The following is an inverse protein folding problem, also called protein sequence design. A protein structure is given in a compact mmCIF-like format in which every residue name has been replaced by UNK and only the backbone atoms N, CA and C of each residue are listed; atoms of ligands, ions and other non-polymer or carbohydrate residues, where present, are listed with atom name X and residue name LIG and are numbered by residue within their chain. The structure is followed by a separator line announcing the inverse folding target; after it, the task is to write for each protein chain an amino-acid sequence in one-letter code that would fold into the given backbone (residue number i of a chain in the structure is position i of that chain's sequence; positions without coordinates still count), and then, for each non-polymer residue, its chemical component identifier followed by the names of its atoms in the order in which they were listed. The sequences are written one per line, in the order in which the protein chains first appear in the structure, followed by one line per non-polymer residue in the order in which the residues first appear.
data_IF_331583111575
#
_entry.id   IF_331583111575
#
_cell.length_a   1.000
_cell.length_b   1.000
_cell.length_c   1.000
_cell.angle_alpha   90.00
_cell.angle_beta   90.00
_cell.angle_gamma   90.00
#
_symmetry.space_group_name_H-M   'P 1'
#
loop_
_entity.id
_entity.type
_entity.pdbx_description
1 polymer ?
#
# COMPACT_ATOMS: atom_id res chain seq x y z
N UNK A 1 22.71 71.14 14.75
CA UNK A 1 23.81 70.37 14.54
C UNK A 1 24.02 69.30 15.98
N UNK A 2 24.74 67.90 14.74
CA UNK A 2 24.78 67.34 14.26
C UNK A 2 24.44 65.89 14.74
N UNK A 3 23.76 65.33 13.61
CA UNK A 3 24.12 63.45 13.46
C UNK A 3 24.82 63.20 13.27
N UNK A 4 24.82 62.01 14.11
CA UNK A 4 26.03 61.21 13.47
C UNK A 4 25.41 59.54 12.65
N UNK A 5 25.75 59.63 11.37
CA UNK A 5 25.97 58.84 10.00
C UNK A 5 26.22 57.18 10.67
N UNK A 6 25.29 56.32 10.72
CA UNK A 6 25.52 54.86 10.68
C UNK A 6 25.71 54.14 9.78
N UNK A 7 26.93 54.15 8.75
CA UNK A 7 27.23 52.95 8.17
C UNK A 7 26.45 51.76 7.92
N UNK A 8 26.03 50.97 6.91
CA UNK A 8 25.42 49.76 6.51
C UNK A 8 26.90 49.11 6.05
N UNK A 9 26.69 48.05 7.26
CA UNK A 9 27.81 46.60 6.87
C UNK A 9 26.89 45.86 5.89
N UNK A 10 28.12 45.67 4.91
CA UNK A 10 27.72 44.73 3.92
C UNK A 10 27.07 43.75 4.11
N UNK A 11 26.07 43.15 3.42
CA UNK A 11 25.35 41.93 3.59
C UNK A 11 26.60 40.68 2.62
N UNK A 12 27.34 39.99 3.67
CA UNK A 12 28.19 38.69 3.10
C UNK A 12 26.84 38.26 2.15
N UNK A 13 26.62 37.68 0.86
CA UNK A 13 26.43 37.25 0.18
C UNK A 13 26.40 35.71 0.41
N UNK A 14 25.51 34.78 0.73
CA UNK A 14 25.85 33.35 1.18
C UNK A 14 25.54 32.66 0.03
N UNK A 15 26.63 32.27 -0.32
CA UNK A 15 26.77 31.07 -1.22
C UNK A 15 25.55 30.51 -1.75
N UNK A 16 25.10 29.74 -2.43
CA UNK A 16 23.39 28.68 -3.26
C UNK A 16 24.32 27.60 -2.60
N UNK A 17 23.61 26.84 -1.27
CA UNK A 17 23.90 25.55 -1.12
C UNK A 17 23.87 24.51 -2.61
N UNK A 18 24.00 23.33 -2.58
CA UNK A 18 23.67 22.96 -3.45
C UNK A 18 22.74 21.66 -3.04
N UNK A 19 21.47 22.62 -3.46
CA UNK A 19 20.24 21.11 -3.30
C UNK A 19 20.64 19.77 -3.31
N UNK A 20 19.78 18.93 -2.45
CA UNK A 20 20.29 17.28 -2.44
C UNK A 20 19.39 17.05 -4.25
N UNK A 21 20.06 16.24 -4.72
CA UNK A 21 19.61 15.12 -5.64
C UNK A 21 18.47 14.80 -5.45
N UNK A 22 17.26 14.98 -5.12
CA UNK A 22 15.74 13.99 -5.12
C UNK A 22 16.44 12.55 -5.72
N UNK A 23 16.73 11.72 -4.68
CA UNK A 23 16.60 9.92 -5.62
C UNK A 23 15.40 9.82 -6.36
N UNK A 24 15.14 9.00 -7.24
CA UNK A 24 14.03 8.71 -7.94
C UNK A 24 13.21 8.08 -7.16
N UNK A 25 12.05 8.94 -7.35
CA UNK A 25 10.99 7.89 -6.57
C UNK A 25 10.83 6.87 -7.09
N UNK A 26 10.73 5.12 -6.08
CA UNK A 26 10.72 4.18 -6.46
C UNK A 26 9.28 3.79 -7.44
N UNK A 27 9.33 3.54 -8.99
CA UNK A 27 8.63 3.20 -9.87
C UNK A 27 7.12 2.78 -9.60
N UNK A 28 6.36 3.60 -9.23
CA UNK A 28 5.37 2.59 -8.71
C UNK A 28 4.71 2.57 -9.51
N UNK A 29 3.73 1.56 -9.51
CA UNK A 29 2.56 1.27 -10.68
C UNK A 29 1.64 1.88 -10.15
N UNK A 30 0.96 3.19 -10.83
CA UNK A 30 -0.05 3.70 -10.90
C UNK A 30 -1.16 3.49 -11.79
N UNK A 31 -2.74 3.68 -11.31
CA UNK A 31 -3.64 3.46 -12.38
C UNK A 31 -4.19 4.39 -12.09
N UNK A 32 -5.09 4.56 -12.98
CA UNK A 32 -5.98 5.74 -13.13
C UNK A 32 -7.33 5.87 -12.69
N UNK A 33 -7.58 6.76 -11.92
CA UNK A 33 -9.09 7.08 -10.98
C UNK A 33 -10.12 7.27 -12.28
N UNK A 34 -10.88 6.71 -12.61
CA UNK A 34 -11.86 6.80 -13.91
C UNK A 34 -12.73 5.86 -13.81
N UNK A 35 -13.97 5.74 -14.37
CA UNK A 35 -15.01 5.12 -14.36
C UNK A 35 -14.91 3.66 -14.74
N UNK A 36 -13.96 3.68 -15.05
CA UNK A 36 -14.03 1.74 -15.84
C UNK A 36 -12.88 1.10 -15.09
N UNK A 37 -11.81 1.88 -13.98
CA UNK A 37 -11.30 0.78 -13.29
C UNK A 37 -11.65 0.69 -11.47
N UNK A 38 -11.46 -0.50 -11.14
CA UNK A 38 -11.54 -0.87 -9.53
C UNK A 38 -10.68 -1.19 -9.16
N UNK A 39 -9.87 -1.20 -8.26
CA UNK A 39 -8.58 -0.95 -7.71
C UNK A 39 -8.63 -0.35 -5.94
N UNK A 40 -7.44 -1.20 -5.20
CA UNK A 40 -7.37 -0.87 -4.43
C UNK A 40 -6.01 0.19 -3.91
N UNK A 41 -6.37 0.91 -2.89
CA UNK A 41 -4.61 1.65 -2.43
C UNK A 41 -4.56 0.64 -0.75
N UNK A 42 -3.35 1.36 -0.62
CA UNK A 42 -2.98 1.38 0.58
C UNK A 42 -3.72 2.84 1.83
N UNK A 43 -4.61 2.10 2.52
CA UNK A 43 -5.28 3.46 3.33
C UNK A 43 -4.01 4.30 3.81
N UNK A 44 -2.93 4.56 4.05
CA UNK A 44 -1.83 5.43 4.69
C UNK A 44 -1.28 6.28 4.29
N UNK A 45 -1.12 5.63 2.34
CA UNK A 45 -0.30 7.06 1.54
C UNK A 45 -0.96 6.55 -0.10
N UNK A 46 -1.88 5.87 0.05
CA UNK A 46 -2.84 5.74 -1.30
C UNK A 46 -1.99 5.25 -2.10
N UNK A 47 -0.99 4.59 -1.93
CA UNK A 47 -0.30 3.70 -3.09
C UNK A 47 -1.05 2.20 -3.60
N UNK A 48 -1.06 2.24 -4.93
CA UNK A 48 -1.88 1.37 -5.78
C UNK A 48 -1.74 0.22 -5.22
N UNK A 49 -2.32 -0.81 -4.78
CA UNK A 49 -1.98 -2.54 -4.14
C UNK A 49 -2.58 -3.23 -5.10
N UNK A 50 -3.78 -3.67 -5.64
CA UNK A 50 -4.39 -4.52 -6.29
C UNK A 50 -5.61 -3.97 -7.20
N UNK A 51 -5.56 -5.13 -8.19
CA UNK A 51 -6.76 -4.12 -9.23
C UNK A 51 -8.22 -5.17 -8.95
N UNK A 52 -9.24 -5.08 -9.38
CA UNK A 52 -10.22 -5.93 -8.63
C UNK A 52 -10.07 -7.42 -9.76
N UNK A 53 -9.88 -7.29 -10.85
CA UNK A 53 -9.39 -8.77 -11.36
C UNK A 53 -8.87 -9.66 -11.32
N UNK A 54 -7.83 -8.99 -10.22
CA UNK A 54 -6.99 -9.64 -9.32
C UNK A 54 -7.52 -10.50 -8.02
N UNK A 55 -8.62 -10.13 -7.57
CA UNK A 55 -8.91 -10.63 -6.49
C UNK A 55 -9.98 -11.86 -6.82
N UNK A 56 -9.99 -12.64 -5.52
CA UNK A 56 -10.17 -13.82 -5.40
C UNK A 56 -11.85 -13.90 -4.78
N UNK A 57 -11.27 -13.57 -3.65
CA UNK A 57 -12.60 -13.59 -2.66
C UNK A 57 -12.48 -12.60 -1.68
N UNK A 58 -13.76 -12.17 -1.26
CA UNK A 58 -13.80 -11.55 0.13
C UNK A 58 -13.74 -12.33 1.08
N UNK A 59 -12.97 -12.22 2.48
CA UNK A 59 -12.74 -13.09 3.60
C UNK A 59 -13.77 -12.38 4.67
N UNK A 60 -14.28 -12.46 5.29
CA UNK A 60 -15.17 -11.89 6.88
C UNK A 60 -15.17 -13.05 7.64
N UNK A 61 -14.05 -12.81 8.88
CA UNK A 61 -14.07 -13.54 9.47
C UNK A 61 -13.38 -12.92 11.35
N UNK A 62 -13.79 -13.73 12.09
CA UNK A 62 -14.32 -13.66 13.53
C UNK A 62 -12.97 -12.55 14.12
N UNK A 63 -11.66 -12.73 13.36
CA UNK A 63 -10.11 -12.28 13.57
C UNK A 63 -9.83 -11.68 12.99
N UNK A 64 -9.83 -11.61 11.58
CA UNK A 64 -9.71 -10.87 10.52
C UNK A 64 -10.35 -10.65 9.17
N UNK A 65 -10.48 -9.35 8.55
CA UNK A 65 -11.50 -9.14 7.43
C UNK A 65 -10.66 -8.82 6.44
N UNK A 66 -10.63 -9.23 5.33
CA UNK A 66 -9.68 -9.17 4.34
C UNK A 66 -10.31 -9.46 2.60
N UNK A 67 -9.40 -9.48 1.57
CA UNK A 67 -9.50 -9.84 0.42
C UNK A 67 -8.55 -11.27 0.19
N UNK A 68 -8.72 -11.59 -0.63
CA UNK A 68 -7.78 -12.35 -1.22
C UNK A 68 -7.53 -12.16 -2.47
N UNK A 69 -6.69 -12.29 -3.00
CA UNK A 69 -5.64 -11.35 -3.79
C UNK A 69 -4.95 -12.25 -5.12
N UNK A 70 -4.15 -11.95 -6.34
CA UNK A 70 -2.75 -12.70 -6.61
C UNK A 70 -2.60 -11.77 -7.25
N UNK A 71 -1.09 -11.85 -7.31
CA UNK A 71 -0.41 -10.69 -7.84
C UNK A 71 -0.43 -8.76 -7.18
N UNK A 72 -0.71 -8.73 -6.21
CA UNK A 72 -0.80 -7.19 -5.91
C UNK A 72 0.86 -6.63 -6.06
N UNK A 73 0.90 -5.62 -6.48
CA UNK A 73 1.58 -4.52 -6.86
C UNK A 73 2.49 -3.52 -6.02
N UNK A 74 3.33 -2.59 -5.97
CA UNK A 74 3.65 -1.86 -4.84
C UNK A 74 3.54 -2.53 -3.80
N UNK A 75 4.39 -3.61 -3.11
CA UNK A 75 4.24 -4.09 -1.83
C UNK A 75 5.15 -5.33 -1.97
N UNK A 76 6.32 -5.64 -0.39
CA UNK A 76 7.16 -5.78 -0.20
C UNK A 76 6.69 -6.94 1.01
N UNK A 77 7.49 -8.42 0.74
CA UNK A 77 6.93 -9.31 2.03
C UNK A 77 8.17 -9.43 2.37
N UNK A 78 8.01 -9.45 4.04
CA UNK A 78 9.24 -10.21 4.85
C UNK A 78 9.59 -11.76 4.05
N UNK A 79 10.90 -11.87 4.92
CA UNK A 79 11.23 -13.40 4.18
C UNK A 79 10.70 -14.33 4.58
N UNK A 80 10.71 -15.64 4.26
CA UNK A 80 10.13 -17.03 4.28
C UNK A 80 10.39 -17.53 5.45
N UNK A 81 11.51 -17.19 5.89
CA UNK A 81 12.07 -17.41 7.04
C UNK A 81 11.59 -16.80 8.37
N UNK A 82 11.02 -15.82 8.51
CA UNK A 82 10.58 -15.40 9.32
C UNK A 82 8.74 -15.55 9.47
N UNK A 83 8.64 -17.00 8.54
CA UNK A 83 6.91 -16.97 8.43
C UNK A 83 6.03 -17.13 9.82
N UNK A 84 4.70 -16.74 9.95
CA UNK A 84 3.62 -16.72 11.01
C UNK A 84 3.03 -17.58 10.64
N UNK A 85 1.94 -17.95 11.55
CA UNK A 85 0.56 -18.79 10.91
C UNK A 85 -0.49 -17.79 11.03
N UNK A 86 -1.33 -17.52 10.43
CA UNK A 86 -2.71 -16.93 9.73
C UNK A 86 -3.66 -17.71 9.24
N UNK A 87 -4.35 -18.28 10.41
CA UNK A 87 -5.72 -19.27 10.33
C UNK A 87 -4.91 -20.93 10.49
N UNK A 88 -3.98 -21.31 11.39
CA UNK A 88 -3.35 -22.30 10.99
C UNK A 88 -2.25 -22.72 9.52
N UNK A 89 -1.95 -21.12 8.62
CA UNK A 89 -1.25 -21.28 7.43
C UNK A 89 -0.27 -20.49 7.45
N UNK A 90 0.59 -20.91 6.86
CA UNK A 90 2.05 -20.33 6.94
C UNK A 90 2.05 -19.27 6.43
N UNK A 91 2.38 -17.84 6.46
CA UNK A 91 2.19 -16.86 6.20
C UNK A 91 3.47 -15.87 6.61
N UNK A 92 3.86 -14.83 5.84
CA UNK A 92 4.55 -13.98 6.00
C UNK A 92 4.29 -12.38 5.76
N UNK A 93 4.44 -11.55 6.23
CA UNK A 93 3.83 -10.21 6.41
C UNK A 93 3.95 -9.80 4.85
N UNK A 94 3.13 -8.53 4.77
CA UNK A 94 3.23 -7.75 3.43
C UNK A 94 3.26 -6.23 3.92
N UNK A 95 3.75 -5.29 3.24
CA UNK A 95 4.23 -4.05 3.33
C UNK A 95 3.73 -3.34 2.44
N UNK A 96 3.47 -1.88 2.60
CA UNK A 96 3.34 -1.48 1.06
C UNK A 96 4.73 -0.63 1.04
N UNK A 97 5.29 -0.77 0.17
CA UNK A 97 6.30 -0.29 -0.66
C UNK A 97 6.86 1.22 -0.33
N UNK A 98 5.89 1.88 -0.51
CA UNK A 98 5.61 3.88 -0.65
C UNK A 98 5.84 4.15 1.04
N UNK A 99 5.04 3.65 2.17
CA UNK A 99 4.88 3.96 3.13
C UNK A 99 5.06 2.65 4.24
N UNK A 100 5.61 1.39 3.91
CA UNK A 100 6.66 0.25 4.44
C UNK A 100 5.31 0.05 6.32
N UNK A 101 3.93 0.68 5.52
CA UNK A 101 3.10 -0.15 6.59
C UNK A 101 2.42 -1.48 6.33
N UNK A 102 2.54 -2.45 7.48
CA UNK A 102 1.84 -3.53 7.41
C UNK A 102 0.30 -3.48 6.66
N UNK A 103 -0.06 -4.52 5.64
CA UNK A 103 -1.21 -4.39 4.88
C UNK A 103 -2.07 -5.77 4.62
N UNK A 104 -1.22 -6.77 5.40
CA UNK A 104 -1.29 -8.02 5.43
C UNK A 104 -0.45 -9.41 5.27
N UNK A 105 -1.24 -10.60 4.58
CA UNK A 105 -0.18 -11.39 4.37
C UNK A 105 0.18 -12.14 3.28
N UNK A 106 0.91 -12.76 3.08
CA UNK A 106 1.23 -14.00 2.03
C UNK A 106 1.40 -15.41 2.35
N UNK A 107 0.53 -16.28 1.44
CA UNK A 107 1.03 -17.47 2.12
C UNK A 107 1.46 -18.16 1.67
N UNK A 108 2.47 -18.70 2.18
CA UNK A 108 3.87 -19.72 1.85
C UNK A 108 4.02 -21.04 2.31
N UNK A 109 3.13 -21.63 1.30
CA UNK A 109 3.12 -23.50 1.06
C UNK A 109 1.78 -24.18 1.28
N UNK A 110 1.84 -25.06 0.57
CA UNK A 110 0.78 -26.08 0.15
C UNK A 110 1.49 -26.91 1.28
N UNK A 111 1.15 -27.07 3.21
CA UNK A 111 0.53 -28.02 3.25
C UNK A 111 -0.29 -28.70 3.31
N UNK A 112 -0.97 -29.73 3.07
CA UNK A 112 -2.09 -30.37 2.67
C UNK A 112 -2.58 -30.48 4.03
N UNK A 113 -4.03 -29.86 4.46
CA UNK A 113 -5.28 -30.09 3.52
C UNK A 113 -5.35 -28.73 2.73
N UNK A 114 -4.83 -27.99 2.74
CA UNK A 114 -4.64 -26.50 2.12
C UNK A 114 -5.20 -26.70 0.69
N UNK A 115 -6.57 -25.99 0.67
CA UNK A 115 -6.56 -25.75 -0.75
C UNK A 115 -5.93 -24.89 -1.86
N UNK A 116 -5.33 -25.20 -2.88
CA UNK A 116 -4.96 -24.74 -3.92
C UNK A 116 -4.52 -23.26 -4.24
N UNK A 117 -6.09 -22.73 -4.07
CA UNK A 117 -6.16 -21.30 -3.96
C UNK A 117 -5.01 -20.20 -3.46
N UNK A 118 -5.08 -20.85 -2.00
CA UNK A 118 -4.25 -20.25 -1.03
C UNK A 118 -2.72 -20.16 -1.60
N UNK A 119 -1.94 -20.98 -1.97
CA UNK A 119 -0.66 -20.81 -2.40
C UNK A 119 0.07 -19.51 -2.86
N UNK A 120 0.49 -18.80 -2.44
CA UNK A 120 0.98 -17.67 -3.29
C UNK A 120 0.20 -16.22 -2.90
N UNK A 121 -1.10 -16.93 -2.80
CA UNK A 121 -2.19 -15.67 -2.51
C UNK A 121 -2.00 -14.89 -1.49
N UNK A 122 -2.70 -13.62 -1.76
CA UNK A 122 -2.37 -12.34 -0.17
C UNK A 122 -3.36 -12.34 0.37
N UNK A 123 -3.66 -12.50 1.64
CA UNK A 123 -4.86 -11.75 2.09
C UNK A 123 -4.32 -10.25 2.76
N UNK A 124 -5.09 -8.86 2.06
CA UNK A 124 -5.06 -8.52 2.39
C UNK A 124 -5.74 -7.88 2.91
N UNK A 125 -5.82 -6.95 4.45
CA UNK A 125 -6.50 -6.31 5.06
C UNK A 125 -7.81 -5.30 4.82
N UNK A 126 -9.25 -5.14 4.98
CA UNK A 126 -9.66 -4.41 4.56
C UNK A 126 -9.32 -2.97 5.39
N UNK A 127 -9.40 -3.51 6.73
CA UNK A 127 -8.99 -2.04 7.62
C UNK A 127 -7.75 -1.19 6.93
N UNK A 128 -6.85 -1.56 6.15
CA UNK A 128 -5.75 -1.03 5.79
C UNK A 128 -6.13 -0.64 4.33
N UNK A 129 -6.98 -0.78 3.93
CA UNK A 129 -7.39 -0.85 2.33
C UNK A 129 -8.62 0.53 2.30
N UNK A 130 -8.24 0.73 1.12
CA UNK A 130 -9.11 2.39 0.15
C UNK A 130 -9.50 1.75 -0.94
N UNK A 131 -10.57 1.91 -1.59
CA UNK A 131 -11.14 1.04 -2.77
C UNK A 131 -11.78 2.09 -3.52
N UNK A 132 -11.50 2.08 -4.61
CA UNK A 132 -11.70 3.00 -6.20
C UNK A 132 -12.87 2.20 -6.38
N UNK A 133 -14.08 2.47 -6.47
CA UNK A 133 -15.51 1.93 -7.27
C UNK A 133 -15.13 2.69 -8.44
N UNK A 134 -14.55 3.64 -9.51
CA UNK A 134 -14.85 4.06 -10.48
C UNK A 134 -15.13 5.48 -9.99
N UNK A 135 -16.15 6.21 -8.99
CA UNK A 135 -16.77 7.06 -8.85
C UNK A 135 -16.23 7.95 -7.66
N UNK A 136 -15.71 7.36 -6.52
CA UNK A 136 -15.42 7.72 -5.30
C UNK A 136 -14.37 6.65 -4.64
N UNK A 137 -13.07 7.12 -3.81
CA UNK A 137 -12.66 6.52 -3.16
C UNK A 137 -13.38 6.44 -1.68
N UNK A 138 -13.39 4.70 -1.39
CA UNK A 138 -14.12 4.56 -0.09
C UNK A 138 -13.38 3.61 0.93
N UNK A 139 -13.29 3.07 2.17
CA UNK A 139 -12.93 2.24 2.97
C UNK A 139 -13.40 0.91 2.33
N UNK A 140 -12.30 -0.22 2.04
CA UNK A 140 -12.47 -1.36 1.48
C UNK A 140 -13.49 -2.22 1.98
N UNK A 141 -14.42 -2.71 1.55
CA UNK A 141 -15.42 -3.66 2.15
C UNK A 141 -15.04 -4.75 2.73
N UNK A 142 -15.62 -5.43 3.53
CA UNK A 142 -15.55 -6.68 4.37
C UNK A 142 -15.50 -7.69 3.67
N UNK A 143 -17.12 -7.86 2.31
CA UNK A 143 -17.39 -8.88 2.17
C UNK A 143 -17.30 -7.91 0.59
N UNK A 144 -16.57 -8.73 -0.78
CA UNK A 144 -17.28 -8.01 -2.14
C UNK A 144 -18.11 -9.76 -2.67
N UNK A 145 -19.60 -8.80 -2.67
CA UNK A 145 -20.67 -9.31 -3.37
C UNK A 145 -20.70 -8.67 -4.34
N UNK A 146 -20.28 -9.00 -5.27
CA UNK A 146 -20.35 -8.26 -6.90
C UNK A 146 -21.50 -8.12 -7.37
N UNK A 147 -22.47 -8.28 -6.48
CA UNK A 147 -23.99 -8.28 -7.26
C UNK A 147 -24.83 -7.54 -7.01
N UNK A 148 -24.36 -6.10 -7.09
CA UNK A 148 -25.41 -4.85 -6.62
C UNK A 148 -25.34 -3.89 -8.08
N UNK A 149 -24.60 -4.08 -9.06
CA UNK A 149 -25.82 -3.21 -10.23
C UNK A 149 -26.86 -3.58 -11.13
#
# INVERSE_FOLDING_TARGET
MAEPETKPEAEAEAEPQPQPELEPDPISVRYEMNAQSRFFLCRFCGNHVVTMDNCIVGVEGTDVNGIICRNPVNVEHDDTMSRSFLNRLPAVNVRCNACNKYIGEKFVGLTPPCPRVMEGSYLLHTDRMLYWNGTQLRYAPGAYDDRTT
#
